data_IF_982732571782
#
_entry.id   IF_982732571782
#
_cell.length_a   1.000
_cell.length_b   1.000
_cell.length_c   1.000
_cell.angle_alpha   90.00
_cell.angle_beta   90.00
_cell.angle_gamma   90.00
#
_symmetry.space_group_name_H-M   'P 1'
#
loop_
_entity.id
_entity.type
_entity.pdbx_description
1 polymer ?
#
# COMPACT_ATOMS: atom_id res chain seq x y z
N UNK A 1 -8.04 12.93 -6.51
CA UNK A 1 -7.51 11.77 -6.42
C UNK A 1 -8.03 10.76 -5.01
N UNK A 2 -8.67 9.82 -4.77
CA UNK A 2 -9.00 9.17 -3.92
C UNK A 2 -7.57 8.08 -3.41
N UNK A 3 -7.62 8.35 -2.23
CA UNK A 3 -6.45 7.60 -1.89
C UNK A 3 -6.86 5.89 -1.24
N UNK A 4 -5.97 4.92 -1.94
CA UNK A 4 -6.15 3.67 -1.65
C UNK A 4 -5.70 3.17 -0.06
N UNK A 5 -6.41 2.23 0.19
CA UNK A 5 -5.72 1.87 1.71
C UNK A 5 -4.99 0.56 1.31
N UNK A 6 -3.57 0.44 2.15
CA UNK A 6 -3.23 -0.52 1.95
C UNK A 6 -3.58 -1.94 1.94
N UNK A 7 -4.46 -2.17 2.67
CA UNK A 7 -5.49 -3.63 2.88
C UNK A 7 -6.09 -3.51 1.83
N UNK A 8 -6.40 -3.07 0.78
CA UNK A 8 -7.49 -3.11 -0.17
C UNK A 8 -6.45 -3.03 -1.38
N UNK A 9 -5.24 -2.74 -1.11
CA UNK A 9 -4.11 -2.85 -2.62
C UNK A 9 -4.23 -4.73 -2.11
N UNK A 10 -3.45 -4.69 -1.12
CA UNK A 10 -3.32 -5.75 -0.63
C UNK A 10 -4.01 -7.40 -1.26
N UNK A 11 -5.36 -6.57 -0.78
CA UNK A 11 -6.60 -7.78 -1.00
C UNK A 11 -6.94 -8.19 -2.85
N UNK A 12 -6.50 -6.64 -3.23
CA UNK A 12 -6.51 -6.55 -5.14
C UNK A 12 -6.03 -7.56 -5.65
N UNK A 13 -4.35 -7.09 -5.66
CA UNK A 13 -3.36 -7.50 -5.79
C UNK A 13 -2.93 -9.24 -5.08
N UNK A 14 -3.56 -9.85 -4.33
CA UNK A 14 -3.52 -11.13 -3.80
C UNK A 14 -2.12 -11.03 -3.13
N UNK A 15 -1.71 -10.21 -2.16
CA UNK A 15 -0.64 -10.31 -1.46
C UNK A 15 -1.34 -9.97 -0.27
N UNK A 16 0.08 -10.57 0.86
CA UNK A 16 -0.09 -9.61 2.45
C UNK A 16 -0.04 -8.86 2.75
N UNK A 17 -0.65 -8.02 3.45
CA UNK A 17 -1.01 -6.45 4.09
C UNK A 17 1.17 -6.22 4.08
N UNK A 18 1.63 -7.23 4.95
CA UNK A 18 3.32 -6.88 5.55
C UNK A 18 3.74 -6.52 3.83
N UNK A 19 3.39 -7.19 2.87
CA UNK A 19 4.23 -7.07 1.94
C UNK A 19 4.27 -5.95 1.25
N UNK A 20 2.87 -5.53 1.28
CA UNK A 20 2.45 -4.61 0.46
C UNK A 20 2.82 -3.04 1.45
N UNK A 21 3.11 -3.30 2.64
CA UNK A 21 3.69 -2.70 3.89
C UNK A 21 5.37 -2.28 3.62
N UNK A 22 5.88 -3.43 3.21
CA UNK A 22 7.65 -3.34 2.62
C UNK A 22 7.77 -2.62 1.70
N UNK A 23 6.89 -2.90 0.71
CA UNK A 23 7.14 -1.86 -0.74
C UNK A 23 6.59 -0.98 -0.89
N UNK A 24 5.55 -0.35 -0.12
CA UNK A 24 5.22 1.09 -0.05
C UNK A 24 6.49 1.46 0.88
N UNK A 25 7.00 1.27 2.15
CA UNK A 25 8.10 1.58 2.91
C UNK A 25 9.21 1.47 1.66
N UNK A 26 10.02 1.00 0.87
CA UNK A 26 11.08 1.06 -0.05
C UNK A 26 10.39 2.06 -0.72
N UNK A 27 9.76 2.26 -1.07
CA UNK A 27 9.23 3.87 -1.67
C UNK A 27 9.18 4.67 -0.85
N UNK A 28 9.61 5.05 0.05
CA UNK A 28 9.58 6.02 1.58
C UNK A 28 8.61 6.41 2.23
N UNK A 29 7.53 5.59 1.94
CA UNK A 29 6.13 6.15 2.51
C UNK A 29 5.94 6.46 3.97
N UNK A 30 6.83 5.31 5.01
CA UNK A 30 6.68 5.19 6.08
C UNK A 30 5.51 4.57 6.69
N UNK A 31 5.26 3.58 6.34
CA UNK A 31 3.45 2.78 6.07
C UNK A 31 4.11 2.10 7.66
N UNK A 32 2.72 1.96 8.22
CA UNK A 32 3.25 1.13 9.81
C UNK A 32 2.00 0.23 9.63
N UNK A 33 0.63 0.13 9.03
CA UNK A 33 -0.48 -0.54 9.00
C UNK A 33 -1.24 -0.67 8.05
N UNK A 34 -1.36 -1.75 7.85
CA UNK A 34 -2.99 -1.74 6.54
C UNK A 34 -4.14 -0.75 6.68
N UNK A 35 -3.70 0.31 7.37
CA UNK A 35 -5.01 0.83 7.87
C UNK A 35 -4.60 2.21 7.12
N UNK A 36 -3.27 2.58 6.74
CA UNK A 36 -2.80 3.88 5.73
C UNK A 36 -3.07 3.95 4.42
N UNK A 37 -3.14 4.71 4.20
CA UNK A 37 -3.79 5.09 2.46
C UNK A 37 -2.64 5.75 1.69
N UNK A 38 -2.25 5.56 0.51
CA UNK A 38 -1.05 5.58 -0.56
C UNK A 38 -2.17 6.44 -1.95
N UNK A 39 -1.38 7.21 -2.87
CA UNK A 39 -1.68 7.92 -3.76
C UNK A 39 -1.99 6.59 -4.56
N UNK A 40 -3.08 6.78 -5.55
CA UNK A 40 -3.06 5.69 -6.04
C UNK A 40 -2.43 5.44 -7.47
N UNK A 41 -0.97 6.36 -7.25
CA UNK A 41 0.13 6.05 -8.12
C UNK A 41 0.34 5.72 -7.58
N UNK A 42 1.06 5.85 -6.27
CA UNK A 42 1.84 4.47 -5.44
C UNK A 42 1.30 3.62 -5.32
N UNK A 43 0.18 3.37 -5.16
CA UNK A 43 -0.70 1.78 -4.75
C UNK A 43 -0.65 0.73 -6.39
N UNK A 44 -0.38 1.73 -7.41
CA UNK A 44 -0.08 0.78 -8.87
C UNK A 44 1.42 0.53 -9.14
N UNK A 45 2.38 1.18 -8.04
CA UNK A 45 3.94 1.12 -8.15
C UNK A 45 4.31 0.22 -7.08
N UNK A 46 3.61 0.10 -6.10
CA UNK A 46 3.64 -1.20 -5.43
C UNK A 46 3.44 -2.42 -5.77
#
# INVERSE_FOLDING_TARGET
MAKIRIHEIAKELGYDSKEIIEKANELGLGIKTASNAVEPEIAAAI
#
